data_IF_430141223545
#
_entry.id   IF_430141223545
#
_cell.length_a   1.000
_cell.length_b   1.000
_cell.length_c   1.000
_cell.angle_alpha   90.00
_cell.angle_beta   90.00
_cell.angle_gamma   90.00
#
_symmetry.space_group_name_H-M   'P 1'
#
loop_
_entity.id
_entity.type
_entity.pdbx_description
1 polymer ?
#
# COMPACT_ATOMS: atom_id res chain seq x y z
N UNK A 1 27.92 -12.93 4.39
CA UNK A 1 26.66 -13.14 2.92
C UNK A 1 26.55 -11.51 2.45
N UNK A 2 26.06 -11.25 1.87
CA UNK A 2 25.93 -9.97 1.13
C UNK A 2 24.63 -9.33 0.03
N UNK A 3 23.72 -8.84 0.28
CA UNK A 3 22.78 -8.36 -0.33
C UNK A 3 23.73 -7.65 -2.18
N UNK A 4 23.78 -8.17 -2.73
CA UNK A 4 24.31 -7.64 -4.47
C UNK A 4 23.68 -6.59 -5.11
N UNK A 5 22.43 -6.63 -5.08
CA UNK A 5 21.51 -6.02 -5.63
C UNK A 5 19.89 -6.62 -5.37
N UNK A 6 19.40 -5.16 -5.79
CA UNK A 6 17.78 -5.54 -5.88
C UNK A 6 16.68 -5.36 -6.75
N UNK A 7 15.94 -6.17 -7.41
CA UNK A 7 14.99 -5.41 -8.48
C UNK A 7 13.39 -5.32 -8.23
N UNK A 8 12.98 -4.25 -8.25
CA UNK A 8 11.60 -3.42 -7.89
C UNK A 8 10.86 -3.31 -8.47
N UNK A 9 9.67 -4.39 -8.91
CA UNK A 9 8.58 -4.14 -9.82
C UNK A 9 7.05 -3.56 -9.72
N UNK A 10 6.69 -2.77 -10.15
CA UNK A 10 4.98 -2.49 -9.57
C UNK A 10 5.18 -1.89 -8.43
N UNK A 11 6.01 -0.99 -8.18
CA UNK A 11 5.54 -0.58 -6.96
C UNK A 11 5.90 1.12 -6.84
N UNK A 12 4.45 1.70 -6.78
CA UNK A 12 4.17 3.29 -6.45
C UNK A 12 4.86 4.00 -8.56
N UNK A 13 6.17 4.01 -8.19
CA UNK A 13 6.41 4.78 -9.61
C UNK A 13 7.63 3.91 -10.73
N UNK A 14 7.91 3.09 -9.73
CA UNK A 14 9.22 1.86 -9.53
C UNK A 14 7.94 0.71 -10.57
N UNK A 15 8.24 0.83 -11.94
CA UNK A 15 8.09 0.16 -12.56
C UNK A 15 8.54 -1.20 -12.50
N UNK A 16 9.96 -0.89 -12.69
CA UNK A 16 10.95 -1.84 -12.99
C UNK A 16 12.43 -1.60 -13.00
N UNK A 17 13.15 -1.92 -11.72
CA UNK A 17 14.20 -0.94 -11.36
C UNK A 17 15.62 -1.91 -10.96
N UNK A 18 16.20 -1.85 -10.86
CA UNK A 18 17.82 -2.73 -10.04
C UNK A 18 18.24 -1.42 -9.52
N UNK A 19 18.53 -2.00 -8.03
CA UNK A 19 19.45 -1.45 -7.73
C UNK A 19 20.60 -2.19 -6.59
N UNK A 20 21.70 -1.50 -7.50
CA UNK A 20 23.30 -2.44 -6.87
C UNK A 20 23.60 -2.12 -5.41
N UNK A 21 23.74 -2.23 -4.27
CA UNK A 21 24.86 -1.94 -3.16
C UNK A 21 26.26 -2.51 -3.45
N UNK A 22 26.05 -1.77 -2.73
CA UNK A 22 28.28 -1.19 -2.53
C UNK A 22 28.48 -2.08 -1.29
N UNK A 23 29.55 -2.93 -1.04
CA UNK A 23 30.01 -3.58 0.42
C UNK A 23 30.12 -2.89 1.50
N UNK A 24 29.40 -2.04 1.76
CA UNK A 24 29.15 -0.74 3.26
C UNK A 24 28.02 -0.08 3.02
N UNK A 25 28.15 1.02 1.98
CA UNK A 25 27.26 2.33 2.17
C UNK A 25 26.64 2.25 0.63
N UNK A 26 25.79 2.14 0.74
CA UNK A 26 24.76 2.85 -0.45
C UNK A 26 24.08 4.18 -0.37
N UNK A 27 24.54 5.13 -1.03
CA UNK A 27 23.73 6.40 -1.18
C UNK A 27 23.00 6.33 -2.51
N UNK A 28 21.67 6.52 -2.31
CA UNK A 28 20.82 6.93 -3.27
C UNK A 28 20.64 8.61 -3.37
N UNK A 29 21.47 8.78 -4.71
CA UNK A 29 21.08 10.44 -5.06
C UNK A 29 20.10 10.89 -6.66
N UNK A 30 19.63 11.65 -6.74
CA UNK A 30 18.71 11.99 -8.02
C UNK A 30 17.84 12.86 -7.73
N UNK A 31 17.61 13.48 -8.67
CA UNK A 31 15.95 14.41 -8.77
C UNK A 31 15.17 14.23 -7.89
N UNK A 32 14.59 15.20 -7.73
CA UNK A 32 13.16 15.18 -6.72
C UNK A 32 12.19 14.28 -7.57
N UNK A 33 11.34 13.51 -6.76
CA UNK A 33 10.45 12.42 -7.48
C UNK A 33 10.99 11.38 -8.17
N UNK A 34 12.35 10.83 -8.47
CA UNK A 34 13.52 10.33 -8.66
C UNK A 34 12.98 8.56 -8.55
N UNK A 35 12.26 8.34 -7.56
CA UNK A 35 11.58 7.39 -6.96
C UNK A 35 12.34 6.81 -5.60
N UNK A 36 13.73 7.27 -5.23
CA UNK A 36 14.49 7.13 -3.99
C UNK A 36 13.87 6.94 -2.86
N UNK A 37 12.54 8.06 -2.47
CA UNK A 37 12.07 7.37 -1.02
C UNK A 37 10.86 6.04 -1.36
N UNK A 38 10.12 6.18 -2.70
CA UNK A 38 9.95 5.01 -2.99
C UNK A 38 10.49 3.53 -3.28
N UNK A 39 11.86 3.31 -3.18
CA UNK A 39 12.78 2.15 -3.43
C UNK A 39 12.71 1.71 -1.61
N UNK A 40 13.14 3.23 -0.44
CA UNK A 40 13.34 2.91 0.40
C UNK A 40 12.26 2.29 1.01
N UNK A 41 11.06 2.89 1.25
CA UNK A 41 9.59 1.98 1.69
C UNK A 41 9.15 1.08 1.01
N UNK A 42 9.52 0.35 -0.53
CA UNK A 42 9.39 -0.88 -0.97
C UNK A 42 10.34 -1.97 -0.28
N UNK A 43 11.73 -1.68 0.05
CA UNK A 43 12.54 -2.42 1.47
C UNK A 43 12.05 -2.53 2.34
N UNK A 44 11.22 -1.83 3.01
CA UNK A 44 10.77 -1.31 4.21
C UNK A 44 9.57 -2.29 4.76
N UNK A 45 8.44 -1.92 3.65
CA UNK A 45 7.19 -2.88 3.42
C UNK A 45 7.46 -4.38 3.22
N UNK A 46 8.25 -4.55 2.45
CA UNK A 46 8.35 -6.20 2.25
C UNK A 46 9.64 -6.75 2.82
N UNK A 47 10.51 -6.29 3.39
CA UNK A 47 11.76 -7.00 4.31
C UNK A 47 10.99 -6.45 5.82
N UNK A 48 10.08 -5.80 6.54
CA UNK A 48 9.82 -5.73 7.44
C UNK A 48 8.22 -5.29 8.28
N UNK A 49 7.72 -4.47 7.50
CA UNK A 49 6.37 -4.24 7.30
C UNK A 49 5.40 -4.37 6.42
N UNK A 50 5.03 -6.00 6.10
CA UNK A 50 4.11 -6.21 5.15
C UNK A 50 2.37 -5.73 5.22
N UNK A 51 2.47 -5.47 6.56
CA UNK A 51 1.15 -4.88 6.70
C UNK A 51 0.94 -3.60 6.35
N UNK A 52 1.96 -2.68 6.13
CA UNK A 52 1.73 -1.17 5.96
C UNK A 52 1.36 -1.02 4.63
N UNK A 53 1.27 -2.16 3.44
CA UNK A 53 1.22 -2.30 1.98
C UNK A 53 -0.43 -1.32 1.92
N UNK A 54 -1.07 -0.57 1.20
CA UNK A 54 -2.07 -0.32 0.60
C UNK A 54 -1.77 -0.24 -0.90
N UNK A 55 -3.00 -0.01 -1.60
CA UNK A 55 -3.40 0.08 -2.80
C UNK A 55 -3.17 1.45 -3.18
N UNK A 56 -2.19 2.26 -2.81
CA UNK A 56 -0.89 3.34 -3.27
C UNK A 56 0.48 3.09 -3.67
N UNK A 57 0.21 1.56 -3.00
CA UNK A 57 1.73 0.87 -3.11
C UNK A 57 1.58 0.60 -4.23
N UNK A 58 0.53 -0.25 -4.85
CA UNK A 58 0.31 -0.42 -6.85
C UNK A 58 1.14 0.56 -8.08
N UNK A 59 1.29 0.25 -8.99
CA UNK A 59 1.49 1.05 -9.66
C UNK A 59 0.48 1.70 -10.80
N UNK A 60 0.37 2.99 -10.64
CA UNK A 60 -0.98 3.54 -10.75
C UNK A 60 -1.34 3.19 -12.32
N UNK A 61 -0.50 2.97 -13.44
CA UNK A 61 -0.90 2.46 -14.86
C UNK A 61 -1.64 1.03 -14.84
N UNK A 62 -1.27 0.31 -13.59
CA UNK A 62 -1.71 -1.22 -13.87
C UNK A 62 -2.90 -1.23 -12.68
N UNK A 63 -3.61 -0.10 -12.26
CA UNK A 63 -4.79 -0.36 -12.11
C UNK A 63 -5.71 -0.44 -13.40
N UNK A 64 -5.41 -0.21 -14.29
CA UNK A 64 -6.66 -0.31 -15.61
C UNK A 64 -6.33 -1.59 -16.00
N UNK A 65 -5.38 -2.22 -15.24
CA UNK A 65 -5.41 -4.17 -15.94
C UNK A 65 -6.04 -4.38 -14.81
N UNK A 66 -5.99 -4.34 -13.86
CA UNK A 66 -6.63 -4.71 -12.74
C UNK A 66 -7.92 -4.69 -12.66
N UNK A 67 -8.63 -3.66 -12.78
CA UNK A 67 -10.29 -3.17 -13.18
C UNK A 67 -10.65 -3.82 -14.65
N UNK A 68 -9.84 -3.83 -15.44
CA UNK A 68 -10.01 -5.26 -16.67
C UNK A 68 -10.55 -6.45 -16.30
N UNK A 69 -9.58 -6.62 -15.30
CA UNK A 69 -10.24 -8.25 -14.69
C UNK A 69 -10.92 -8.21 -14.04
N UNK A 70 -11.21 -7.35 -13.15
CA UNK A 70 -12.28 -7.33 -12.40
C UNK A 70 -13.75 -7.27 -13.41
N UNK A 71 -13.53 -6.50 -14.15
CA UNK A 71 -14.91 -6.40 -15.27
C UNK A 71 -15.20 -7.38 -16.09
N UNK A 72 -14.30 -8.07 -16.31
CA UNK A 72 -14.64 -9.86 -17.12
C UNK A 72 -14.72 -11.09 -16.01
N UNK A 73 -14.26 -10.90 -14.60
CA UNK A 73 -15.22 -11.61 -13.32
C UNK A 73 -16.99 -11.10 -13.19
N UNK A 74 -17.10 -10.07 -13.64
CA UNK A 74 -18.46 -8.92 -13.42
C UNK A 74 -19.25 -9.73 -14.78
N UNK A 75 -18.60 -9.81 -16.10
CA UNK A 75 -19.62 -10.25 -16.90
C UNK A 75 -19.30 -11.67 -17.19
N UNK A 76 -18.84 -12.20 -16.31
CA UNK A 76 -18.69 -13.60 -16.48
C UNK A 76 -19.33 -14.54 -15.19
N UNK A 77 -20.27 -13.92 -14.07
CA UNK A 77 -20.47 -13.55 -13.25
C UNK A 77 -21.68 -14.49 -13.67
N UNK A 78 -22.94 -14.54 -14.91
CA UNK A 78 -23.30 -14.81 -14.94
C UNK A 78 -23.69 -15.90 -15.91
N UNK A 79 -22.79 -16.48 -16.40
CA UNK A 79 -22.58 -17.34 -17.42
C UNK A 79 -22.19 -18.52 -16.88
N UNK A 80 -23.10 -19.78 -17.82
CA UNK A 80 -22.55 -21.36 -17.24
C UNK A 80 -20.59 -21.33 -17.86
N UNK A 81 -20.21 -22.51 -16.95
CA UNK A 81 -18.82 -22.53 -17.04
C UNK A 81 -17.91 -21.62 -17.57
N UNK A 82 -17.48 -20.85 -16.03
CA UNK A 82 -16.72 -19.94 -16.31
C UNK A 82 -15.40 -20.50 -16.04
N UNK A 83 -14.52 -20.24 -16.71
CA UNK A 83 -13.36 -20.09 -16.33
C UNK A 83 -12.51 -19.99 -14.58
N UNK A 84 -12.21 -20.66 -13.99
CA UNK A 84 -12.05 -20.50 -12.90
C UNK A 84 -10.55 -19.10 -12.72
N UNK A 85 -10.57 -18.38 -11.47
CA UNK A 85 -9.76 -17.04 -11.82
C UNK A 85 -8.30 -17.08 -11.58
N UNK A 86 -7.53 -17.02 -12.26
CA UNK A 86 -5.94 -17.62 -12.52
C UNK A 86 -5.25 -16.15 -11.35
N UNK A 87 -4.41 -16.49 -10.87
CA UNK A 87 -3.24 -15.78 -9.99
C UNK A 87 -1.90 -14.75 -11.52
N UNK A 88 -2.25 -15.89 -12.43
CA UNK A 88 -1.51 -15.33 -13.84
C UNK A 88 -1.90 -14.34 -14.67
N UNK A 89 -3.33 -13.90 -14.06
CA UNK A 89 -3.36 -12.37 -14.78
C UNK A 89 -3.10 -11.22 -14.21
N UNK A 90 -2.86 -11.36 -12.79
CA UNK A 90 -2.45 -10.31 -11.48
C UNK A 90 -1.28 -9.92 -11.81
N UNK A 91 0.16 -10.96 -12.32
CA UNK A 91 1.57 -10.90 -11.89
C UNK A 91 2.10 -9.81 -12.46
N UNK A 92 1.50 -9.71 -14.02
CA UNK A 92 2.45 -8.05 -14.14
C UNK A 92 1.60 -6.71 -13.83
N UNK A 93 0.77 -6.88 -13.06
CA UNK A 93 0.57 -5.80 -12.04
C UNK A 93 0.84 -5.82 -10.72
N UNK A 94 1.13 -6.78 -10.00
CA UNK A 94 1.34 -6.90 -8.26
C UNK A 94 2.48 -6.22 -8.54
N UNK A 95 3.17 -5.68 -6.83
CA UNK A 95 4.22 -5.11 -6.44
C UNK A 95 5.03 -6.23 -6.35
N UNK A 96 6.13 -6.20 -6.74
CA UNK A 96 7.25 -7.54 -6.37
C UNK A 96 8.69 -6.57 -5.61
N UNK A 97 9.56 -7.56 -5.18
CA UNK A 97 11.01 -7.06 -4.63
C UNK A 97 11.85 -8.62 -5.14
N UNK A 98 12.77 -8.77 -5.69
CA UNK A 98 13.98 -9.42 -6.03
C UNK A 98 14.90 -9.25 -5.09
N UNK A 99 15.72 -9.83 -4.50
CA UNK A 99 16.56 -9.68 -3.48
C UNK A 99 17.33 -10.57 -3.78
N UNK A 100 19.00 -10.47 -4.58
CA UNK A 100 19.92 -10.79 -4.85
C UNK A 100 20.95 -11.26 -3.64
N UNK A 101 21.28 -12.34 -3.64
CA UNK A 101 22.46 -12.60 -2.33
C UNK A 101 23.52 -13.36 -2.61
N UNK A 102 24.79 -13.06 -2.24
CA UNK A 102 25.84 -13.85 -2.57
C UNK A 102 26.56 -14.30 -1.20
N UNK A 103 26.16 -15.90 -0.89
CA UNK A 103 26.40 -16.79 0.01
C UNK A 103 27.76 -17.16 -0.09
N UNK A 104 28.70 -16.91 1.06
CA UNK A 104 29.81 -18.18 1.04
C UNK A 104 29.66 -19.70 1.42
N UNK A 105 30.73 -20.39 1.51
CA UNK A 105 30.39 -21.58 1.59
C UNK A 105 30.44 -21.76 2.67
N UNK A 106 31.30 -21.33 3.85
CA UNK A 106 30.53 -20.79 5.61
C UNK A 106 29.89 -20.42 5.91
N UNK A 107 28.28 -20.13 5.05
CA UNK A 107 27.10 -19.31 5.31
C UNK A 107 25.61 -20.15 4.86
N UNK A 108 26.07 -21.16 4.19
CA UNK A 108 25.30 -22.22 3.37
C UNK A 108 23.77 -22.59 4.80
N UNK A 109 24.16 -22.75 6.19
CA UNK A 109 23.37 -22.92 7.22
C UNK A 109 22.62 -22.25 7.57
N UNK A 110 23.13 -20.75 7.11
CA UNK A 110 22.12 -19.94 7.38
C UNK A 110 20.28 -19.34 6.47
N UNK A 111 21.08 -20.25 4.91
CA UNK A 111 20.39 -20.51 3.93
C UNK A 111 19.51 -21.42 3.62
N UNK A 112 19.78 -22.65 4.62
CA UNK A 112 19.08 -23.67 4.49
C UNK A 112 17.71 -23.89 3.91
N UNK A 113 16.41 -23.15 3.91
CA UNK A 113 15.40 -23.47 3.54
C UNK A 113 14.95 -22.36 1.93
N UNK A 114 16.09 -21.89 1.69
CA UNK A 114 16.53 -21.55 0.38
C UNK A 114 17.19 -22.31 -0.50
N UNK A 115 18.01 -23.34 -0.33
CA UNK A 115 19.25 -23.74 -1.25
C UNK A 115 18.31 -24.10 -2.47
N UNK A 116 19.02 -24.21 -3.68
CA UNK A 116 18.32 -24.21 -4.67
C UNK A 116 18.53 -26.11 -5.14
N UNK A 117 19.54 -26.47 -4.42
CA UNK A 117 20.06 -27.60 -4.59
C UNK A 117 21.02 -28.45 -2.95
N UNK A 118 21.22 -29.80 -2.84
CA UNK A 118 21.61 -30.47 -1.58
C UNK A 118 23.10 -30.58 -2.00
N UNK A 119 23.69 -30.06 -2.98
CA UNK A 119 25.41 -30.03 -3.32
C UNK A 119 25.48 -28.83 -3.45
N UNK A 120 24.71 -27.50 -3.31
CA UNK A 120 24.97 -26.17 -3.51
C UNK A 120 26.32 -25.53 -2.36
N UNK A 121 27.48 -25.44 -3.03
CA UNK A 121 28.59 -24.89 -2.14
C UNK A 121 28.73 -23.68 -2.17
N UNK A 122 27.59 -22.75 -2.33
CA UNK A 122 27.05 -21.12 -2.07
C UNK A 122 27.15 -20.79 -3.61
N UNK A 123 27.36 -19.25 -3.71
CA UNK A 123 27.47 -18.70 -4.53
C UNK A 123 26.14 -17.77 -4.55
N UNK A 124 25.06 -17.26 -5.64
CA UNK A 124 24.18 -16.53 -5.55
C UNK A 124 22.55 -17.31 -5.66
N UNK A 125 21.88 -16.46 -4.71
CA UNK A 125 20.66 -17.28 -4.17
C UNK A 125 19.59 -15.87 -4.37
N UNK A 126 18.89 -16.13 -5.71
CA UNK A 126 17.34 -15.03 -5.68
C UNK A 126 16.34 -15.61 -4.68
N UNK A 127 15.59 -14.34 -4.27
CA UNK A 127 14.36 -14.59 -3.70
C UNK A 127 13.52 -13.52 -4.47
N UNK A 128 12.29 -13.80 -5.01
CA UNK A 128 11.68 -12.88 -4.94
C UNK A 128 10.56 -12.91 -4.15
N UNK A 129 10.20 -11.83 -3.54
CA UNK A 129 8.73 -11.24 -2.48
C UNK A 129 7.83 -10.75 -3.28
N UNK A 130 6.66 -11.23 -3.52
CA UNK A 130 5.49 -11.00 -4.44
C UNK A 130 4.39 -10.58 -3.63
N UNK A 131 3.65 -9.07 -3.28
CA UNK A 131 2.27 -9.09 -2.75
C UNK A 131 1.20 -9.04 -3.64
N UNK A 132 0.84 -10.03 -3.03
CA UNK A 132 -0.26 -11.14 -4.12
C UNK A 132 -1.67 -11.20 -3.12
N UNK A 133 -2.92 -12.09 -3.81
CA UNK A 133 -3.84 -12.30 -3.12
C UNK A 133 -3.20 -13.76 -2.27
N UNK A 134 -3.63 -13.60 -0.99
CA UNK A 134 -3.52 -15.20 -0.36
C UNK A 134 -3.83 -16.72 -1.19
N UNK A 135 -5.51 -16.31 -1.68
CA UNK A 135 -5.93 -17.46 -2.44
C UNK A 135 -6.76 -16.19 -3.32
N UNK A 136 -6.85 -16.50 -4.89
CA UNK A 136 -7.33 -15.89 -5.96
C UNK A 136 -8.83 -16.28 -5.93
N UNK A 137 -9.37 -16.90 -5.76
CA UNK A 137 -11.02 -17.65 -5.74
C UNK A 137 -11.41 -17.17 -4.58
N UNK A 138 -10.71 -16.69 -3.48
CA UNK A 138 -11.54 -16.01 -1.96
C UNK A 138 -11.98 -14.38 -2.54
N UNK A 139 -10.61 -13.96 -3.23
CA UNK A 139 -10.88 -12.82 -3.96
C UNK A 139 -11.77 -12.53 -4.67
N UNK A 140 -11.58 -13.34 -5.59
CA UNK A 140 -12.99 -13.59 -6.51
C UNK A 140 -14.45 -13.19 -6.11
N UNK A 141 -14.28 -14.21 -5.43
CA UNK A 141 -15.74 -14.80 -4.91
C UNK A 141 -16.51 -13.57 -4.11
N UNK A 142 -15.38 -12.79 -2.64
CA UNK A 142 -15.43 -11.89 -1.96
C UNK A 142 -16.50 -10.20 -2.80
N UNK A 143 -15.42 -10.14 -3.83
CA UNK A 143 -14.95 -8.98 -4.97
C UNK A 143 -16.59 -9.20 -5.20
N UNK A 144 -17.23 -10.33 -6.15
CA UNK A 144 -18.43 -10.49 -6.84
C UNK A 144 -19.79 -10.62 -5.71
N UNK A 145 -19.37 -11.32 -4.99
CA UNK A 145 -20.73 -11.34 -3.74
C UNK A 145 -20.95 -9.44 -2.96
N UNK A 146 -19.91 -8.82 -2.81
CA UNK A 146 -19.98 -7.52 -2.18
C UNK A 146 -20.65 -6.63 -3.59
N UNK A 147 -20.26 -6.64 -5.03
CA UNK A 147 -20.42 -6.00 -6.28
C UNK A 147 -21.84 -6.09 -6.57
N UNK A 148 -22.51 -7.36 -5.92
CA UNK A 148 -23.80 -7.96 -6.16
C UNK A 148 -24.48 -7.49 -5.65
N UNK A 149 -24.53 -7.44 -4.36
CA UNK A 149 -25.11 -6.57 -3.14
C UNK A 149 -25.51 -5.01 -3.35
N UNK A 150 -24.51 -4.66 -4.00
CA UNK A 150 -24.22 -3.04 -4.04
C UNK A 150 -24.79 -2.73 -5.52
N UNK A 151 -25.37 -3.49 -6.74
CA UNK A 151 -26.05 -3.33 -7.55
C UNK A 151 -27.43 -3.53 -6.98
N UNK A 152 -27.72 -4.67 -5.95
CA UNK A 152 -29.04 -5.24 -5.80
C UNK A 152 -29.95 -3.95 -4.94
N UNK A 153 -29.38 -3.40 -4.19
CA UNK A 153 -29.92 -2.23 -3.61
C UNK A 153 -30.03 -0.99 -4.32
N UNK A 154 -29.43 -1.11 -5.01
CA UNK A 154 -29.57 0.21 -6.54
C UNK A 154 -30.64 -0.13 -7.24
N UNK A 155 -30.72 -0.99 -7.82
CA UNK A 155 -31.37 -1.65 -8.23
C UNK A 155 -33.14 -1.19 -8.01
N UNK A 156 -33.95 -0.61 -7.53
CA UNK A 156 -34.76 0.04 -7.05
C UNK A 156 -35.19 1.08 -6.13
N UNK A 157 -34.33 1.91 -6.49
CA UNK A 157 -34.21 3.60 -5.95
C UNK A 157 -34.17 4.53 -7.20
N UNK A 158 -35.13 5.47 -7.58
CA UNK A 158 -35.07 6.01 -8.02
C UNK A 158 -34.09 7.23 -8.23
N UNK A 159 -33.25 7.78 -7.13
CA UNK A 159 -31.49 8.02 -7.34
C UNK A 159 -30.79 7.03 -6.70
N UNK A 160 -29.67 6.56 -7.89
CA UNK A 160 -28.61 5.84 -8.16
C UNK A 160 -27.78 6.17 -7.18
N UNK A 161 -27.28 5.71 -5.40
CA UNK A 161 -26.77 6.23 -4.52
C UNK A 161 -25.05 5.56 -4.83
N UNK A 162 -24.63 5.84 -4.89
CA UNK A 162 -22.94 5.00 -4.88
C UNK A 162 -22.74 4.24 -3.73
N UNK A 163 -22.97 3.13 -4.18
CA UNK A 163 -22.49 2.12 -3.30
C UNK A 163 -21.18 1.32 -3.39
N UNK A 164 -20.56 1.26 -1.85
CA UNK A 164 -19.47 0.33 -1.84
C UNK A 164 -19.78 -1.09 -2.00
N UNK A 165 -18.66 -1.72 -3.03
CA UNK A 165 -17.50 -1.40 -3.64
C UNK A 165 -17.77 -0.85 -5.12
N UNK A 166 -17.28 0.57 -5.36
CA UNK A 166 -17.64 1.15 -6.77
C UNK A 166 -16.65 0.20 -7.78
N UNK A 167 -15.44 -0.09 -7.52
CA UNK A 167 -14.29 -0.73 -8.36
C UNK A 167 -13.39 -1.36 -7.52
N UNK A 168 -12.90 -2.41 -7.96
CA UNK A 168 -11.63 -3.30 -7.59
C UNK A 168 -10.70 -2.44 -6.45
N UNK A 169 -10.11 -1.39 -7.25
CA UNK A 169 -9.44 -0.54 -6.43
C UNK A 169 -10.03 -0.21 -4.86
N UNK A 170 -11.49 0.57 -5.01
CA UNK A 170 -12.69 0.63 -3.97
C UNK A 170 -13.09 -0.53 -2.43
N UNK A 171 -12.93 -1.59 -3.42
CA UNK A 171 -12.94 -2.98 -2.46
C UNK A 171 -11.84 -3.10 -1.91
N UNK A 172 -10.25 -3.06 -2.46
CA UNK A 172 -9.45 -3.76 -1.94
C UNK A 172 -8.85 -2.27 -0.97
N UNK A 173 -9.47 -1.07 -0.75
CA UNK A 173 -9.14 -0.09 0.08
C UNK A 173 -9.54 -0.40 1.39
N UNK A 174 -10.22 -0.89 1.41
CA UNK A 174 -10.83 -1.98 2.91
C UNK A 174 -10.63 -3.31 3.00
N UNK A 175 -10.25 -3.78 1.91
CA UNK A 175 -9.85 -5.75 2.07
C UNK A 175 -8.23 -6.00 2.15
N UNK A 176 -7.32 -5.26 1.34
CA UNK A 176 -6.25 -5.57 0.77
C UNK A 176 -5.61 -6.12 1.68
N UNK A 177 -5.63 -5.89 3.11
CA UNK A 177 -4.43 -6.82 4.46
C UNK A 177 -5.40 -7.86 4.80
N UNK A 178 -6.60 -8.02 4.51
CA UNK A 178 -7.10 -9.42 4.69
C UNK A 178 -6.95 -10.40 3.64
N UNK A 179 -7.06 -10.28 2.40
CA UNK A 179 -6.73 -10.67 0.92
C UNK A 179 -5.29 -10.90 0.62
N UNK A 180 -4.33 -10.15 0.68
CA UNK A 180 -3.03 -10.19 0.17
C UNK A 180 -2.23 -10.74 1.36
N UNK A 181 -0.94 -11.17 0.98
CA UNK A 181 0.22 -11.39 1.64
C UNK A 181 1.38 -11.32 1.02
N UNK A 182 2.31 -11.12 1.65
CA UNK A 182 4.17 -11.43 0.89
C UNK A 182 4.23 -12.65 0.68
N UNK A 183 4.16 -13.44 -0.67
CA UNK A 183 4.54 -14.58 -0.77
C UNK A 183 6.23 -14.35 -1.20
N UNK A 184 6.87 -15.78 -1.08
CA UNK A 184 8.43 -15.52 -1.33
C UNK A 184 8.60 -17.00 -2.51
N UNK A 185 9.54 -16.74 -3.31
CA UNK A 185 9.43 -17.51 -4.13
C UNK A 185 11.56 -17.45 -4.33
N UNK A 186 11.71 -18.75 -4.87
CA UNK A 186 13.33 -19.11 -5.29
C UNK A 186 13.52 -18.34 -6.70
N UNK A 187 14.93 -18.26 -6.89
CA UNK A 187 14.98 -17.33 -8.21
C UNK A 187 16.19 -18.19 -8.86
N UNK A 188 16.32 -18.64 -9.82
CA UNK A 188 17.49 -19.09 -10.76
C UNK A 188 17.93 -18.23 -10.96
N UNK A 189 19.41 -18.39 -10.35
CA UNK A 189 20.27 -17.66 -10.78
C UNK A 189 20.95 -17.77 -12.08
N UNK A 190 21.02 -18.57 -12.68
CA UNK A 190 21.79 -18.51 -14.10
C UNK A 190 20.26 -17.45 -15.03
N UNK A 191 19.48 -17.43 -14.78
CA UNK A 191 18.34 -16.38 -15.52
C UNK A 191 18.13 -15.48 -14.92
N UNK A 192 19.43 -14.73 -14.62
CA UNK A 192 19.82 -13.29 -13.85
C UNK A 192 19.95 -12.44 -15.17
N UNK A 193 19.23 -11.81 -15.56
CA UNK A 193 19.59 -11.06 -16.79
C UNK A 193 20.55 -9.28 -16.31
N UNK A 194 21.31 -8.76 -16.86
CA UNK A 194 21.65 -7.70 -16.47
C UNK A 194 20.41 -6.54 -17.05
N UNK A 195 20.23 -5.17 -16.38
CA UNK A 195 19.30 -4.41 -16.78
C UNK A 195 19.64 -3.54 -18.16
N UNK A 196 18.89 -3.22 -19.02
CA UNK A 196 18.92 -2.77 -20.06
C UNK A 196 18.16 -1.45 -20.38
N UNK A 197 19.43 -0.40 -20.68
CA UNK A 197 18.44 1.00 -20.95
C UNK A 197 18.00 1.24 -19.23
N UNK A 198 18.71 1.27 -18.88
CA UNK A 198 18.14 1.26 -17.08
C UNK A 198 16.74 1.09 -16.73
N UNK A 199 16.13 -0.12 -17.43
CA UNK A 199 15.02 -0.93 -17.44
C UNK A 199 15.61 -2.32 -16.60
N UNK A 200 15.14 -2.67 -15.33
CA UNK A 200 15.48 -4.00 -14.96
C UNK A 200 14.24 -5.02 -15.72
N UNK A 201 15.11 -6.29 -16.24
CA UNK A 201 14.77 -7.25 -16.67
C UNK A 201 14.58 -8.31 -15.79
N UNK A 202 13.57 -9.01 -14.64
CA UNK A 202 13.62 -9.57 -13.75
C UNK A 202 13.21 -10.78 -14.51
N UNK A 203 13.58 -12.24 -14.09
CA UNK A 203 12.99 -13.52 -14.84
C UNK A 203 11.46 -13.49 -14.10
N UNK A 204 10.73 -14.46 -15.42
CA UNK A 204 9.50 -15.01 -14.67
C UNK A 204 9.80 -16.00 -13.94
N UNK A 205 9.15 -16.38 -13.65
CA UNK A 205 8.96 -17.23 -12.59
C UNK A 205 8.53 -18.09 -13.33
N UNK A 206 9.51 -19.84 -13.59
CA UNK A 206 8.84 -20.66 -13.40
C UNK A 206 7.38 -21.23 -13.42
N UNK A 207 6.96 -22.10 -14.19
CA UNK A 207 5.59 -22.63 -13.91
C UNK A 207 5.55 -23.52 -13.00
N UNK A 208 4.92 -23.47 -11.81
CA UNK A 208 4.17 -24.77 -10.92
C UNK A 208 5.40 -24.48 -9.61
N UNK A 209 6.33 -23.28 -9.57
CA UNK A 209 6.95 -23.01 -8.43
C UNK A 209 6.14 -23.00 -7.71
N UNK A 210 6.32 -23.42 -6.17
CA UNK A 210 5.41 -23.16 -5.14
C UNK A 210 6.13 -22.04 -4.46
N UNK A 211 5.40 -21.39 -3.61
CA UNK A 211 5.63 -20.34 -2.57
C UNK A 211 6.78 -21.14 -1.62
N UNK A 212 7.51 -20.22 -0.78
CA UNK A 212 8.10 -20.89 0.32
C UNK A 212 7.46 -20.63 1.32
N UNK A 213 7.29 -21.40 2.40
CA UNK A 213 6.43 -21.56 3.38
C UNK A 213 7.52 -20.17 4.20
N UNK A 214 6.13 -19.48 4.99
CA UNK A 214 6.64 -18.17 6.14
C UNK A 214 7.28 -17.33 4.74
N UNK A 215 8.24 -16.41 5.73
CA UNK A 215 8.98 -15.43 5.15
C UNK A 215 10.69 -15.69 5.39
N UNK A 216 11.33 -16.35 4.58
CA UNK A 216 12.51 -17.23 4.61
C UNK A 216 14.22 -16.36 4.52
N UNK A 217 13.41 -15.14 4.84
CA UNK A 217 15.00 -14.14 4.81
C UNK A 217 14.26 -13.61 6.20
N UNK A 218 13.82 -14.42 7.44
CA UNK A 218 13.41 -13.56 8.72
C UNK A 218 14.96 -14.24 9.26
N UNK A 219 15.18 -13.20 10.10
CA UNK A 219 16.36 -13.33 10.87
C UNK A 219 17.83 -13.64 9.65
N UNK A 220 17.82 -13.04 8.28
CA UNK A 220 19.03 -12.87 7.58
C UNK A 220 19.67 -11.85 7.20
N UNK A 221 18.52 -10.57 7.12
CA UNK A 221 18.50 -9.36 6.83
C UNK A 221 17.43 -8.74 7.40
N UNK A 222 18.73 -7.41 8.69
CA UNK A 222 18.30 -6.94 9.29
C UNK A 222 17.85 -5.34 8.85
N UNK A 223 16.73 -4.44 9.00
CA UNK A 223 16.54 -3.14 8.54
C UNK A 223 16.23 -2.24 9.11
N UNK A 224 17.08 -1.40 9.77
CA UNK A 224 17.50 -0.57 10.60
C UNK A 224 16.56 0.73 10.05
N UNK A 225 15.00 1.87 10.07
CA UNK A 225 14.52 2.39 9.35
C UNK A 225 14.69 3.85 10.57
N UNK A 226 15.43 4.95 10.15
CA UNK A 226 15.82 5.71 10.97
C UNK A 226 15.00 6.87 9.34
N UNK A 227 13.71 7.38 10.15
CA UNK A 227 13.23 8.16 9.58
C UNK A 227 13.88 9.58 9.48
N UNK A 228 14.17 10.22 8.39
CA UNK A 228 14.34 11.45 8.33
C UNK A 228 13.77 12.57 9.17
N UNK A 229 13.61 12.79 10.56
CA UNK A 229 12.44 14.05 11.05
C UNK A 229 13.13 15.17 10.54
N UNK A 230 12.26 15.80 9.79
CA UNK A 230 11.55 17.03 9.49
C UNK A 230 10.74 16.60 7.79
N UNK A 231 9.81 17.52 8.81
CA UNK A 231 7.88 17.32 8.62
C UNK A 231 7.90 17.55 6.93
N UNK A 232 7.88 17.17 6.12
CA UNK A 232 7.19 16.66 5.03
C UNK A 232 6.33 15.18 4.83
N UNK A 233 5.07 15.07 5.03
CA UNK A 233 3.96 14.54 4.64
C UNK A 233 3.83 13.64 5.07
N UNK A 234 4.78 12.63 5.26
CA UNK A 234 4.60 11.61 6.02
C UNK A 234 3.05 11.25 7.43
N UNK A 235 1.95 11.53 6.65
CA UNK A 235 1.00 11.16 7.87
C UNK A 235 1.33 9.76 8.61
N UNK A 236 1.48 9.47 9.53
CA UNK A 236 1.51 8.63 10.43
C UNK A 236 0.27 7.99 10.26
N UNK A 237 -0.32 7.14 9.45
CA UNK A 237 -1.51 7.13 9.67
C UNK A 237 -1.61 5.96 10.56
N UNK A 238 -2.02 6.46 11.70
CA UNK A 238 -2.11 5.51 12.98
C UNK A 238 -3.75 5.08 12.50
N UNK A 239 -3.70 3.81 12.30
CA UNK A 239 -4.84 2.95 11.90
C UNK A 239 -5.49 2.73 13.42
N UNK A 240 -6.43 3.00 14.09
CA UNK A 240 -7.04 2.66 15.40
C UNK A 240 -7.57 1.23 14.72
N UNK A 241 -6.86 0.08 15.59
CA UNK A 241 -7.46 -1.43 16.05
C UNK A 241 -7.92 -0.75 16.86
N UNK A 242 -9.27 -1.40 17.26
CA UNK A 242 -10.06 -1.44 18.46
C UNK A 242 -9.17 -2.39 19.78
N UNK A 243 -9.45 -1.62 20.89
CA UNK A 243 -8.51 -1.85 22.14
C UNK A 243 -6.99 -2.57 21.74
N UNK A 244 -6.52 -1.22 22.53
CA UNK A 244 -4.61 -1.75 22.46
C UNK A 244 -4.42 0.09 22.59
N UNK A 245 -4.05 0.49 24.23
CA UNK A 245 -3.63 2.17 24.41
C UNK A 245 -1.95 1.73 23.41
N UNK A 246 -1.70 2.14 22.68
CA UNK A 246 -0.10 2.53 22.24
C UNK A 246 -0.29 4.18 22.54
N UNK A 247 1.03 4.34 24.19
CA UNK A 247 1.65 5.56 24.37
C UNK A 247 2.61 5.30 23.23
N UNK A 248 1.90 6.79 22.36
CA UNK A 248 3.17 7.37 21.38
C UNK A 248 3.36 9.31 22.09
N UNK A 249 3.73 9.66 23.04
CA UNK A 249 3.64 10.93 23.66
C UNK A 249 4.67 11.68 22.42
N UNK A 250 3.62 12.18 21.30
CA UNK A 250 4.22 13.47 20.36
C UNK A 250 3.01 14.07 20.21
N UNK A 251 3.29 15.51 20.23
CA UNK A 251 2.11 16.37 20.22
C UNK A 251 1.31 16.07 19.19
N UNK A 252 0.26 15.57 19.43
CA UNK A 252 -0.55 15.98 17.88
C UNK A 252 -0.75 16.74 17.46
N UNK A 253 -1.02 17.42 15.92
CA UNK A 253 -1.11 18.50 15.35
C UNK A 253 -2.65 19.30 15.89
N UNK A 254 -2.77 20.31 16.25
CA UNK A 254 -3.61 21.13 16.81
C UNK A 254 -5.18 20.95 15.99
N UNK A 255 -4.82 20.90 14.40
CA UNK A 255 -5.79 20.46 12.89
C UNK A 255 -6.27 19.17 13.13
N UNK A 256 -5.60 17.89 14.04
CA UNK A 256 -6.00 16.86 14.25
C UNK A 256 -7.23 17.01 15.13
N UNK A 257 -6.66 17.55 16.21
CA UNK A 257 -7.34 17.81 17.43
C UNK A 257 -9.15 18.55 17.05
N UNK A 258 -8.92 19.58 16.45
CA UNK A 258 -10.03 19.90 16.05
C UNK A 258 -10.76 19.42 14.91
N UNK A 259 -10.09 18.79 13.78
CA UNK A 259 -11.21 17.56 12.99
C UNK A 259 -11.80 16.51 13.51
N UNK A 260 -11.09 16.07 14.90
CA UNK A 260 -11.53 14.67 15.79
C UNK A 260 -13.04 15.62 16.53
N UNK A 261 -12.61 16.83 16.80
CA UNK A 261 -13.73 17.96 17.66
C UNK A 261 -14.74 18.05 16.64
N UNK A 262 -14.67 18.13 15.68
CA UNK A 262 -15.73 18.71 14.17
C UNK A 262 -16.61 17.17 14.23
N UNK A 263 -15.41 16.14 14.14
CA UNK A 263 -15.98 14.60 13.71
C UNK A 263 -16.54 14.30 15.05
N UNK A 264 -16.43 14.38 15.57
CA UNK A 264 -17.33 14.14 17.01
C UNK A 264 -18.49 14.91 17.39
N UNK A 265 -18.97 15.67 17.25
CA UNK A 265 -19.34 16.71 18.03
C UNK A 265 -20.48 17.84 17.40
N UNK A 266 -20.02 18.10 15.95
CA UNK A 266 -20.68 19.08 14.88
C UNK A 266 -21.04 17.84 13.50
N UNK A 267 -20.74 17.10 13.10
CA UNK A 267 -21.25 15.90 11.88
C UNK A 267 -22.54 15.87 12.08
N UNK A 268 -23.76 16.35 11.00
CA UNK A 268 -25.09 15.84 11.20
C UNK A 268 -25.31 14.29 10.83
N UNK A 269 -24.30 13.69 9.83
CA UNK A 269 -24.15 12.58 8.66
C UNK A 269 -24.05 11.52 9.62
N UNK A 270 -23.65 11.05 11.15
CA UNK A 270 -23.10 10.02 11.50
C UNK A 270 -23.95 9.49 12.64
N UNK A 271 -25.61 10.25 12.98
CA UNK A 271 -26.56 9.41 13.89
C UNK A 271 -27.93 10.09 12.64
N UNK A 272 -27.52 8.98 12.12
CA UNK A 272 -29.79 9.25 12.14
C UNK A 272 -30.08 7.73 12.00
N UNK A 273 -30.49 7.61 13.73
CA UNK A 273 -31.57 6.60 14.67
C UNK A 273 -32.87 7.61 13.99
N UNK A 274 -34.22 6.74 14.07
CA UNK A 274 -35.55 7.18 13.44
C UNK A 274 -35.87 7.93 14.46
N UNK A 275 -35.81 8.80 14.93
CA UNK A 275 -36.43 9.54 16.37
C UNK A 275 -36.31 10.75 16.90
N UNK A 276 -35.81 11.76 16.19
CA UNK A 276 -36.19 13.09 16.15
C UNK A 276 -36.37 14.15 14.50
N UNK A 277 -37.40 13.94 14.23
CA UNK A 277 -37.73 14.80 13.53
C UNK A 277 -39.26 15.49 14.16
N UNK A 278 -38.95 16.65 14.66
CA UNK A 278 -39.74 17.93 14.91
C UNK A 278 -39.61 19.02 14.44
N UNK A 279 -40.52 19.80 13.56
CA UNK A 279 -40.33 20.68 12.96
C UNK A 279 -39.77 22.22 13.72
N UNK A 280 -38.77 22.92 13.31
CA UNK A 280 -38.37 24.30 13.95
C UNK A 280 -40.00 24.97 13.66
N UNK A 281 -40.24 25.30 15.49
CA UNK A 281 -41.59 26.69 15.51
C UNK A 281 -40.70 27.69 15.35
N UNK A 282 -41.12 28.73 14.67
CA UNK A 282 -40.85 30.04 14.85
C UNK A 282 -40.97 30.58 16.18
N UNK A 283 -40.41 31.28 16.90
CA UNK A 283 -40.57 32.14 18.06
C UNK A 283 -39.81 33.01 17.87
N UNK A 284 -39.69 34.69 17.87
CA UNK A 284 -39.53 35.65 18.71
C UNK A 284 -37.72 36.24 18.52
N UNK A 285 -37.93 37.62 18.06
CA UNK A 285 -36.69 37.99 18.08
C UNK A 285 -36.89 38.69 19.20
N UNK A 286 -35.48 39.20 19.60
CA UNK A 286 -35.66 40.65 20.40
C UNK A 286 -34.71 41.25 19.46
N UNK A 287 -34.62 42.58 19.52
CA UNK A 287 -33.51 43.78 18.68
C UNK A 287 -32.30 43.95 19.50
N UNK A 288 -31.64 44.01 18.32
CA UNK A 288 -29.83 44.34 19.28
C UNK A 288 -29.76 46.36 18.21
N UNK A 289 -29.72 47.12 18.51
CA UNK A 289 -29.23 48.61 18.15
C UNK A 289 -27.83 48.37 17.17
N UNK A 290 -27.89 49.39 16.28
CA UNK A 290 -27.00 49.88 15.29
C UNK A 290 -25.97 50.26 15.72
N UNK A 291 -24.54 49.86 15.87
CA UNK A 291 -23.52 50.77 16.33
C UNK A 291 -22.55 50.92 14.66
N UNK A 292 -22.61 52.22 13.94
CA UNK A 292 -21.59 52.74 12.98
C UNK A 292 -20.06 52.07 12.89
N UNK A 293 -19.70 51.49 11.97
CA UNK A 293 -18.05 51.73 11.24
C UNK A 293 -17.09 52.36 11.93
N UNK A 294 -16.07 52.02 11.65
CA UNK A 294 -14.64 52.39 11.21
C UNK A 294 -13.56 51.51 10.73
N UNK A 295 -13.35 51.89 9.28
CA UNK A 295 -12.16 51.28 8.70
C UNK A 295 -10.78 52.05 9.14
N UNK A 296 -9.74 50.99 9.37
CA UNK A 296 -8.45 51.92 9.35
C UNK A 296 -7.17 50.92 8.87
N UNK A 297 -6.27 50.87 8.18
CA UNK A 297 -5.39 50.42 7.88
C UNK A 297 -4.39 49.81 8.68
N UNK A 298 -3.74 48.59 8.05
CA UNK A 298 -2.65 48.14 8.57
C UNK A 298 -1.26 48.67 8.02
N UNK A 299 -0.15 49.15 8.96
CA UNK A 299 1.13 49.65 8.85
C UNK A 299 2.07 48.36 9.62
N UNK A 300 3.14 48.02 9.19
CA UNK A 300 4.58 48.48 9.91
C UNK A 300 4.67 47.33 10.81
N UNK A 301 5.53 46.65 10.93
CA UNK A 301 6.94 46.70 10.48
C UNK A 301 7.79 45.24 10.88
N UNK A 302 8.81 44.86 9.62
CA UNK A 302 9.64 43.87 10.17
C UNK A 302 11.02 44.31 11.58
N UNK A 303 10.75 43.11 11.98
CA UNK A 303 12.41 42.95 12.69
C UNK A 303 12.72 41.85 13.07
N UNK A 304 13.80 41.78 12.46
CA UNK A 304 15.26 40.77 12.54
C UNK A 304 15.53 40.64 14.10
N UNK A 305 16.35 38.97 14.53
CA UNK A 305 16.74 39.19 15.42
C UNK A 305 17.98 38.22 15.69
N UNK A 306 18.94 38.13 15.21
CA UNK A 306 20.31 37.23 15.48
C UNK A 306 20.45 37.53 16.95
N UNK A 307 20.44 36.22 17.69
CA UNK A 307 21.54 35.36 18.21
C UNK A 307 21.25 34.35 18.95
#
# INVERSE_FOLDING_TARGET
>A
MKITFVEIQNFRKLKSVRIDFSEKTTLLVGANNSGKTSATVALRQFLVEPQKFSTNDFTLSNWALIEAIAAKWEEQADKPNVPAPELKDWELALPSLDIWLEVGAGEIHYVRGLLPTLDWAGGPLGVRLRFEPKKIDDLHRDFLAERKKAKDVVEGRHKKPRLWPESMRSYLDRRLRARFTVQAYLLDAAACVKPSNGIAKPQPLPKGIGSVDGNPLDGLIRVHAIAAQRGLGEEDRQFADAEGETVVEGRKALSEQLRTYYKKHLDPTDSLTPKTWMPWKQSNSPKMPLIHGLWTASRMQLKNWKN
#
